data_IF_298837089510
#
_entry.id   IF_298837089510
#
_cell.length_a   1.000
_cell.length_b   1.000
_cell.length_c   1.000
_cell.angle_alpha   90.00
_cell.angle_beta   90.00
_cell.angle_gamma   90.00
#
_symmetry.space_group_name_H-M   'P 1'
#
loop_
_entity.id
_entity.type
_entity.pdbx_description
1 polymer ?
#
# COMPACT_ATOMS: atom_id res chain seq x y z
N UNK A 1 14.75 -4.74 -1.16
CA UNK A 1 16.27 -4.52 -0.84
C UNK A 1 15.95 -2.77 -0.38
N UNK A 2 16.54 -2.09 0.34
CA UNK A 2 16.65 -0.59 0.03
C UNK A 2 17.74 -0.36 -0.51
N UNK A 3 17.98 0.97 -1.44
CA UNK A 3 19.14 1.59 -2.06
C UNK A 3 20.31 1.65 -1.34
N UNK A 4 20.40 0.89 0.16
CA UNK A 4 21.67 1.47 1.36
C UNK A 4 22.05 -0.44 1.10
N UNK A 5 21.06 -0.91 0.88
CA UNK A 5 22.00 -2.52 0.79
C UNK A 5 22.39 -2.78 -0.59
N UNK A 6 22.16 -2.07 -1.73
CA UNK A 6 21.97 -2.11 -3.14
C UNK A 6 23.94 -1.60 -3.19
N UNK A 7 24.03 -0.64 -2.74
CA UNK A 7 25.40 0.59 -2.00
C UNK A 7 26.29 -0.78 -1.41
N UNK A 8 25.69 -1.18 -0.77
CA UNK A 8 26.57 -2.12 0.66
C UNK A 8 27.36 -3.17 -0.43
N UNK A 9 26.63 -3.78 -1.15
CA UNK A 9 26.60 -5.06 -1.87
C UNK A 9 27.40 -4.67 -2.89
N UNK A 10 27.73 -3.46 -3.54
CA UNK A 10 28.64 -2.62 -4.48
C UNK A 10 29.45 -2.41 -3.85
N UNK A 11 29.64 -2.08 -2.61
CA UNK A 11 31.57 -1.42 -2.10
C UNK A 11 32.33 -2.99 -1.59
N UNK A 12 31.66 -4.25 -1.78
CA UNK A 12 32.05 -5.62 -1.60
C UNK A 12 31.77 -5.93 -0.45
N UNK A 13 31.28 -5.20 0.56
CA UNK A 13 30.43 -5.57 1.71
C UNK A 13 29.46 -6.80 1.79
N UNK A 14 30.01 -7.83 1.75
CA UNK A 14 29.50 -9.05 2.16
C UNK A 14 27.88 -8.86 2.72
N UNK A 15 27.15 -8.41 3.00
CA UNK A 15 26.02 -8.39 3.58
C UNK A 15 24.71 -8.99 2.52
N UNK A 16 25.25 -10.63 2.48
CA UNK A 16 24.11 -11.74 1.70
C UNK A 16 22.67 -11.48 2.44
N UNK A 17 22.82 -11.25 3.92
CA UNK A 17 21.67 -11.57 4.73
C UNK A 17 20.84 -10.27 4.48
N UNK A 18 21.03 -9.30 4.12
CA UNK A 18 20.65 -7.88 4.47
C UNK A 18 19.83 -8.07 3.12
N UNK A 19 19.84 -8.73 2.05
CA UNK A 19 18.98 -8.95 0.90
C UNK A 19 18.55 -9.88 0.71
N UNK A 20 18.14 -10.89 1.52
CA UNK A 20 17.17 -12.04 1.46
C UNK A 20 15.99 -11.78 0.93
N UNK A 21 15.37 -12.09 0.64
CA UNK A 21 13.55 -12.04 0.29
C UNK A 21 13.27 -13.53 0.62
N UNK A 22 11.85 -13.74 -0.05
CA UNK A 22 11.06 -14.95 0.20
C UNK A 22 9.99 -14.78 -1.12
N UNK A 23 9.96 -16.11 -1.92
CA UNK A 23 9.35 -16.68 -2.75
C UNK A 23 7.75 -16.46 -2.66
N UNK A 24 7.60 -15.49 -3.51
CA UNK A 24 5.65 -15.30 -3.52
C UNK A 24 5.09 -16.55 -3.71
N UNK A 25 5.28 -17.20 -4.06
CA UNK A 25 4.45 -18.52 -5.50
C UNK A 25 4.22 -19.72 -3.30
N UNK A 26 2.98 -19.81 -3.74
CA UNK A 26 2.04 -20.52 -2.16
C UNK A 26 2.12 -19.68 -0.81
N UNK A 27 2.70 -18.78 -1.12
CA UNK A 27 2.17 -17.38 0.15
C UNK A 27 0.94 -16.58 -0.15
N UNK A 28 0.71 -16.59 0.70
CA UNK A 28 -0.64 -16.06 1.01
C UNK A 28 -0.98 -14.23 1.15
N UNK A 29 -1.61 -13.49 0.20
CA UNK A 29 -1.86 -12.16 0.07
C UNK A 29 -3.19 -11.81 0.74
N UNK A 30 -3.13 -10.84 2.02
CA UNK A 30 -4.37 -10.39 2.90
C UNK A 30 -5.07 -9.21 1.75
N UNK A 31 -6.03 -9.20 1.13
CA UNK A 31 -6.28 -7.98 0.43
C UNK A 31 -7.42 -7.02 1.33
N UNK A 32 -7.64 -6.41 1.59
CA UNK A 32 -8.20 -5.38 2.06
C UNK A 32 -8.81 -3.77 1.52
N UNK A 33 -10.15 -4.46 0.84
CA UNK A 33 -10.67 -3.45 -0.10
C UNK A 33 -10.47 -4.38 -1.62
N UNK A 34 -11.66 -4.12 -2.27
CA UNK A 34 -11.40 -4.74 -3.71
C UNK A 34 -12.17 -4.26 -4.70
N UNK A 35 -11.28 -3.46 -4.80
CA UNK A 35 -11.85 -2.25 -5.56
C UNK A 35 -11.40 -2.50 -7.03
N UNK A 36 -11.35 -1.05 -7.77
CA UNK A 36 -10.69 -1.88 -9.63
C UNK A 36 -9.38 -1.99 -9.31
N UNK A 37 -8.60 -1.07 -8.43
CA UNK A 37 -7.33 -1.09 -8.32
C UNK A 37 -6.94 -2.89 -7.39
N UNK A 38 -7.44 -3.05 -6.49
CA UNK A 38 -7.48 -4.33 -6.02
C UNK A 38 -7.54 -5.43 -6.85
N UNK A 39 -8.57 -5.61 -7.49
CA UNK A 39 -9.15 -6.46 -8.39
C UNK A 39 -7.70 -6.98 -9.80
N UNK A 40 -6.92 -5.77 -9.96
CA UNK A 40 -6.01 -5.75 -10.67
C UNK A 40 -4.76 -6.85 -10.37
N UNK A 41 -4.47 -6.37 -9.13
CA UNK A 41 -3.64 -6.36 -8.19
C UNK A 41 -4.07 -8.14 -7.76
N UNK A 42 -4.74 -8.22 -7.71
CA UNK A 42 -5.61 -9.91 -7.49
C UNK A 42 -4.99 -10.77 -8.17
N UNK A 43 -5.36 -9.99 -9.62
CA UNK A 43 -5.08 -10.85 -11.32
C UNK A 43 -3.65 -11.25 -11.21
N UNK A 44 -3.06 -10.03 -10.62
CA UNK A 44 -1.15 -10.19 -11.19
C UNK A 44 -0.46 -11.10 -9.65
N UNK A 45 -0.86 -11.16 -8.57
CA UNK A 45 -0.64 -12.18 -7.13
C UNK A 45 -0.87 -13.58 -7.63
N UNK A 46 -2.09 -13.80 -8.24
CA UNK A 46 -2.39 -14.94 -8.66
C UNK A 46 -1.58 -15.53 -10.12
N UNK A 47 -1.36 -14.76 -10.93
CA UNK A 47 -0.23 -14.98 -11.90
C UNK A 47 1.68 -15.41 -11.01
N UNK A 48 1.18 -15.23 -9.65
CA UNK A 48 3.07 -15.48 -8.90
C UNK A 48 2.25 -16.42 -8.03
N UNK A 49 1.52 -17.44 -7.91
CA UNK A 49 0.76 -18.71 -7.40
C UNK A 49 1.14 -18.19 -6.16
N UNK A 50 0.03 -17.22 -5.64
CA UNK A 50 0.15 -17.07 -4.58
C UNK A 50 -1.79 -16.96 -4.15
N UNK A 51 -2.18 -17.64 -2.61
CA UNK A 51 -3.56 -17.66 -2.26
C UNK A 51 -3.66 -16.53 -2.04
N UNK A 52 -4.82 -15.92 -2.15
CA UNK A 52 -5.64 -14.84 -1.83
C UNK A 52 -7.11 -14.87 -0.98
N UNK A 53 -6.82 -13.95 0.33
CA UNK A 53 -7.49 -13.63 0.92
C UNK A 53 -8.01 -12.49 0.59
N UNK A 54 -9.98 -12.03 1.05
CA UNK A 54 -10.05 -10.74 0.48
C UNK A 54 -11.16 -10.30 1.95
N UNK A 55 -10.84 -8.98 2.01
CA UNK A 55 -12.27 -8.45 2.68
C UNK A 55 -13.15 -7.56 2.11
N UNK A 56 -14.21 -6.92 2.02
CA UNK A 56 -14.87 -5.61 1.64
C UNK A 56 -16.06 -5.72 2.21
N UNK A 57 -16.54 -4.63 2.57
CA UNK A 57 -17.74 -4.46 3.12
C UNK A 57 -19.20 -5.09 2.15
N UNK A 58 -18.50 -4.59 0.81
CA UNK A 58 -19.22 -5.02 -0.02
C UNK A 58 -18.70 -6.25 -1.14
N UNK A 59 -18.61 -7.54 -0.74
CA UNK A 59 -17.52 -8.80 -1.40
C UNK A 59 -18.76 -8.35 -2.73
N UNK A 60 -17.48 -9.09 -3.76
CA UNK A 60 -17.78 -9.48 -5.75
C UNK A 60 -17.75 -10.58 -5.37
N UNK A 61 -18.55 -11.48 -4.90
CA UNK A 61 -18.49 -13.46 -5.09
C UNK A 61 -18.44 -13.79 -6.72
N UNK A 62 -19.21 -12.89 -7.87
CA UNK A 62 -18.94 -13.42 -9.12
C UNK A 62 -17.37 -13.03 -9.11
N UNK A 63 -16.59 -12.41 -8.97
CA UNK A 63 -15.43 -11.37 -9.12
C UNK A 63 -14.43 -13.20 -8.61
N UNK A 64 -14.66 -13.30 -6.85
CA UNK A 64 -14.06 -14.00 -6.43
C UNK A 64 -14.28 -16.07 -7.02
N UNK A 65 -15.20 -16.37 -7.27
CA UNK A 65 -15.65 -17.27 -8.05
C UNK A 65 -14.30 -17.50 -9.31
N UNK A 66 -14.31 -16.53 -10.15
CA UNK A 66 -13.63 -16.18 -11.54
C UNK A 66 -11.89 -16.42 -10.92
N UNK A 67 -11.99 -15.94 -10.29
CA UNK A 67 -10.15 -15.30 -9.60
C UNK A 67 -10.01 -16.45 -8.52
N UNK A 68 -11.02 -17.38 -7.92
CA UNK A 68 -10.40 -17.88 -7.17
C UNK A 68 -9.70 -17.64 -5.65
N UNK A 69 -10.54 -16.88 -5.18
CA UNK A 69 -9.99 -15.89 -4.09
C UNK A 69 -11.29 -16.21 -3.16
N UNK A 70 -11.04 -16.07 -1.30
CA UNK A 70 -11.68 -16.12 -0.85
C UNK A 70 -12.09 -15.37 0.48
N UNK A 71 -13.62 -14.44 0.29
CA UNK A 71 -13.57 -13.88 1.08
C UNK A 71 -13.67 -14.13 2.32
N UNK A 72 -13.21 -13.46 3.27
CA UNK A 72 -13.72 -13.64 4.63
C UNK A 72 -12.85 -12.22 5.72
N UNK A 73 -12.88 -12.81 7.50
CA UNK A 73 -13.25 -11.63 8.21
C UNK A 73 -11.69 -11.30 8.38
N UNK A 74 -11.68 -9.89 8.82
CA UNK A 74 -10.43 -9.05 8.72
C UNK A 74 -9.61 -10.17 9.53
N UNK A 75 -10.24 -10.49 10.55
CA UNK A 75 -8.91 -11.22 11.45
C UNK A 75 -8.76 -12.66 11.31
N UNK A 76 -9.39 -13.10 10.77
CA UNK A 76 -8.73 -14.60 9.61
C UNK A 76 -7.72 -14.25 8.63
N UNK A 77 -8.03 -13.30 8.05
CA UNK A 77 -6.94 -12.74 6.80
C UNK A 77 -5.82 -11.71 7.26
N UNK A 78 -5.65 -11.34 8.52
CA UNK A 78 -4.53 -10.74 9.22
C UNK A 78 -3.66 -12.22 10.22
N UNK A 79 -4.59 -13.40 10.52
CA UNK A 79 -3.56 -14.66 11.37
C UNK A 79 -3.52 -15.18 9.71
N UNK A 80 -3.89 -15.42 8.68
CA UNK A 80 -3.50 -16.47 7.42
C UNK A 80 -2.23 -16.00 6.92
N UNK A 81 -2.18 -14.41 6.47
CA UNK A 81 -1.35 -13.72 5.56
C UNK A 81 0.06 -12.94 6.13
N UNK A 82 0.72 -13.34 5.07
CA UNK A 82 2.25 -13.40 4.23
C UNK A 82 2.45 -11.96 4.28
N UNK A 83 1.75 -11.35 3.27
CA UNK A 83 1.65 -9.65 2.83
C UNK A 83 0.10 -9.48 3.31
N UNK A 84 0.25 -8.25 3.56
CA UNK A 84 -1.40 -7.36 3.49
C UNK A 84 -1.15 -6.67 3.05
N UNK A 85 -2.28 -5.83 1.69
CA UNK A 85 -1.88 -5.16 0.96
C UNK A 85 -3.30 -3.95 1.46
N UNK A 86 -3.41 -2.59 1.57
CA UNK A 86 -4.43 -1.78 1.50
C UNK A 86 -5.28 -0.88 0.55
N UNK A 87 -6.38 -1.63 0.33
CA UNK A 87 -6.89 -0.17 -0.58
C UNK A 87 -8.28 -0.20 -0.52
N UNK A 88 -8.79 -0.26 0.62
CA UNK A 88 -9.98 0.41 1.10
C UNK A 88 -10.00 1.92 1.12
N UNK A 89 -10.99 2.98 1.21
CA UNK A 89 -10.71 3.97 1.51
C UNK A 89 -11.06 4.46 3.20
N UNK A 90 -10.43 5.43 3.38
CA UNK A 90 -10.39 6.20 4.59
C UNK A 90 -11.57 6.62 4.97
N UNK A 91 -11.89 6.17 6.10
CA UNK A 91 -13.86 6.41 6.45
C UNK A 91 -13.18 5.99 7.97
N UNK A 92 -14.01 6.94 8.66
CA UNK A 92 -14.25 6.81 10.42
C UNK A 92 -13.96 5.31 10.85
N UNK A 93 -14.28 4.33 10.03
CA UNK A 93 -14.36 2.98 10.57
C UNK A 93 -12.75 1.86 10.23
N UNK A 94 -12.10 2.59 8.83
CA UNK A 94 -11.01 2.54 8.17
C UNK A 94 -9.81 3.19 9.06
N UNK A 95 -10.53 4.33 9.61
CA UNK A 95 -9.20 4.87 10.39
C UNK A 95 -8.38 4.19 11.39
N UNK A 96 -6.98 4.02 10.84
CA UNK A 96 -6.34 3.50 12.01
C UNK A 96 -6.69 1.62 11.66
N UNK A 97 -6.98 1.43 10.96
CA UNK A 97 -7.54 -0.41 10.59
C UNK A 97 -6.22 -1.13 10.92
N UNK A 98 -4.82 -0.38 10.47
CA UNK A 98 -3.67 -1.09 10.91
C UNK A 98 -3.38 -0.35 11.94
N UNK A 99 -3.17 -1.22 13.74
CA UNK A 99 -2.98 -0.91 14.84
C UNK A 99 -1.94 -1.66 15.82
N UNK A 100 -1.87 -1.40 16.78
CA UNK A 100 -1.42 -2.14 18.11
C UNK A 100 -2.34 -3.65 18.18
N UNK A 101 -3.36 -4.12 18.12
CA UNK A 101 -4.54 -4.84 18.14
C UNK A 101 -4.81 -5.70 16.82
N UNK A 102 -4.55 -5.22 15.87
CA UNK A 102 -4.72 -5.83 14.24
C UNK A 102 -3.20 -6.25 14.01
N UNK A 103 -2.01 -5.64 14.79
CA UNK A 103 -0.72 -5.79 14.33
C UNK A 103 -0.74 -7.66 15.22
N UNK A 104 -1.20 -7.77 16.43
CA UNK A 104 -1.02 -8.35 17.28
C UNK A 104 -1.73 -10.18 16.97
N UNK A 105 -2.66 -9.95 15.77
CA UNK A 105 -3.15 -10.81 15.32
C UNK A 105 -2.59 -11.56 14.13
N UNK A 106 -1.66 -10.59 13.52
CA UNK A 106 -0.67 -11.03 12.31
C UNK A 106 0.30 -11.89 12.44
N UNK A 107 0.60 -12.64 11.62
CA UNK A 107 1.58 -13.54 11.34
C UNK A 107 3.10 -12.93 11.48
N UNK A 108 4.38 -13.38 12.62
CA UNK A 108 5.50 -13.20 12.58
C UNK A 108 6.25 -12.84 11.05
N UNK A 109 6.41 -11.42 11.15
CA UNK A 109 7.62 -11.12 10.02
C UNK A 109 6.35 -10.82 8.61
N UNK A 110 4.74 -10.45 8.80
CA UNK A 110 4.06 -10.03 7.75
C UNK A 110 4.54 -8.84 7.22
N UNK A 111 4.61 -8.88 6.14
CA UNK A 111 4.67 -7.45 4.76
C UNK A 111 3.61 -6.71 4.95
N UNK A 112 3.77 -5.15 5.28
CA UNK A 112 2.31 -4.31 5.28
C UNK A 112 2.37 -3.22 3.99
N UNK A 113 1.76 -3.09 2.74
CA UNK A 113 1.68 -2.60 1.97
C UNK A 113 0.12 -1.31 1.42
N UNK A 114 0.61 -0.32 2.04
CA UNK A 114 -0.13 0.71 1.77
C UNK A 114 0.02 2.06 0.48
N UNK A 115 -0.54 1.82 -0.31
CA UNK A 115 -0.91 2.94 -2.00
C UNK A 115 -1.98 3.53 -1.61
N UNK A 116 -2.64 3.73 -0.33
CA UNK A 116 -4.14 3.98 -0.49
C UNK A 116 -3.74 5.36 0.21
N UNK A 117 -3.99 5.35 1.95
CA UNK A 117 -4.21 6.91 2.74
C UNK A 117 -3.45 6.08 3.66
N UNK A 118 -2.69 7.36 4.67
CA UNK A 118 -1.59 6.94 5.57
C UNK A 118 -2.38 6.65 7.15
N UNK A 119 -3.45 7.30 7.20
CA UNK A 119 -4.12 7.19 7.76
C UNK A 119 -4.94 5.54 8.06
N UNK A 120 -4.60 5.12 7.21
CA UNK A 120 -5.61 3.41 7.51
C UNK A 120 -4.27 3.08 8.48
N UNK A 121 -3.03 3.39 8.26
CA UNK A 121 -2.58 2.99 9.27
C UNK A 121 -1.81 3.90 10.95
N UNK A 122 -1.97 3.40 11.73
CA UNK A 122 -1.11 3.64 13.05
C UNK A 122 -0.11 3.95 12.97
N UNK A 123 0.87 5.09 12.39
CA UNK A 123 2.60 4.97 12.30
C UNK A 123 2.90 4.63 13.36
N UNK A 124 2.87 5.16 14.90
CA UNK A 124 3.55 4.63 15.97
C UNK A 124 3.26 2.80 15.86
N UNK A 125 2.08 2.03 15.79
CA UNK A 125 1.86 0.99 15.95
C UNK A 125 3.21 -0.27 15.16
N UNK A 126 2.64 0.60 13.72
CA UNK A 126 4.07 0.01 12.82
C UNK A 126 5.08 0.32 12.82
N UNK A 127 5.99 1.36 13.34
CA UNK A 127 6.77 1.59 13.99
C UNK A 127 7.51 0.37 14.78
N UNK A 128 6.32 -0.15 16.07
CA UNK A 128 6.50 -0.84 17.20
C UNK A 128 6.48 -2.05 16.68
N UNK A 129 5.55 -2.35 15.61
CA UNK A 129 6.04 -3.48 14.94
C UNK A 129 7.47 -4.09 14.27
N UNK A 130 7.69 -3.05 13.38
CA UNK A 130 8.82 -2.89 12.70
C UNK A 130 10.25 -3.69 13.63
N UNK A 131 10.14 -2.74 14.72
CA UNK A 131 11.44 -2.82 15.96
C UNK A 131 10.86 -4.34 16.51
N UNK A 132 9.89 -4.80 16.86
CA UNK A 132 10.01 -6.18 17.61
C UNK A 132 9.62 -7.19 16.63
N UNK A 133 9.65 -6.87 15.36
CA UNK A 133 9.95 -8.24 13.82
C UNK A 133 8.63 -8.76 14.00
N UNK A 134 7.39 -8.20 14.60
CA UNK A 134 6.39 -8.24 14.19
C UNK A 134 5.82 -8.42 12.67
N UNK A 135 6.21 -7.05 12.34
CA UNK A 135 5.93 -6.62 11.05
C UNK A 135 7.14 -6.72 10.17
N UNK A 136 7.69 -7.66 9.40
CA UNK A 136 8.60 -8.02 8.93
C UNK A 136 9.52 -7.14 7.56
N UNK A 137 8.55 -6.30 7.11
CA UNK A 137 8.84 -5.06 6.12
C UNK A 137 7.32 -3.80 5.69
N UNK A 138 7.70 -2.98 5.45
CA UNK A 138 6.51 -2.15 4.71
C UNK A 138 6.89 -1.43 3.41
N UNK A 139 5.72 -1.33 2.39
CA UNK A 139 6.53 -0.60 1.50
C UNK A 139 4.62 0.20 1.75
N UNK A 140 4.91 1.79 1.47
CA UNK A 140 4.49 2.83 1.98
C UNK A 140 4.13 3.78 0.69
N UNK A 141 3.28 4.01 0.06
CA UNK A 141 3.14 5.72 -0.59
C UNK A 141 2.68 6.48 -0.21
N UNK A 142 2.24 6.25 0.96
CA UNK A 142 1.14 7.31 1.38
C UNK A 142 1.68 7.46 3.10
N UNK A 143 1.75 8.68 3.40
CA UNK A 143 1.72 8.63 5.20
C UNK A 143 0.88 9.51 5.60
N UNK A 144 0.77 9.22 7.45
CA UNK A 144 -0.12 9.44 8.14
C UNK A 144 -0.19 11.25 7.83
N UNK A 145 0.85 11.96 8.02
CA UNK A 145 0.70 12.85 7.74
C UNK A 145 1.18 13.86 6.75
N UNK A 146 1.48 13.33 5.33
CA UNK A 146 1.81 13.35 4.24
C UNK A 146 1.25 14.80 3.72
N UNK A 147 0.37 15.64 4.25
CA UNK A 147 0.33 16.59 3.27
C UNK A 147 1.19 17.94 3.90
N UNK A 148 1.70 17.97 5.11
CA UNK A 148 2.92 18.88 5.32
C UNK A 148 4.02 18.32 4.15
N UNK A 149 4.46 16.87 4.06
CA UNK A 149 5.45 16.91 3.62
C UNK A 149 6.03 16.57 1.86
N UNK A 150 4.65 16.02 1.54
CA UNK A 150 4.58 15.18 0.40
C UNK A 150 4.70 16.39 -0.85
N UNK A 151 3.37 17.38 -0.69
CA UNK A 151 3.51 18.53 -1.86
C UNK A 151 4.14 19.78 -1.64
N UNK A 152 4.76 19.90 -1.17
CA UNK A 152 6.15 20.73 -1.16
C UNK A 152 7.79 20.26 -1.54
N UNK A 153 8.24 21.05 -2.16
CA UNK A 153 9.67 20.91 -2.46
C UNK A 153 10.44 21.15 -0.76
N UNK A 154 10.55 20.35 -0.13
CA UNK A 154 11.59 20.15 0.82
C UNK A 154 13.14 19.77 1.20
N UNK A 155 13.66 19.79 -0.16
CA UNK A 155 15.18 19.50 -0.43
C UNK A 155 15.96 19.72 0.62
N UNK A 156 15.62 21.25 0.74
CA UNK A 156 17.23 22.20 1.54
C UNK A 156 16.69 21.93 3.10
N UNK A 157 15.20 21.23 3.26
CA UNK A 157 15.15 21.62 4.90
C UNK A 157 15.13 20.24 5.21
N UNK A 158 15.28 20.37 6.72
CA UNK A 158 15.44 19.42 7.77
C UNK A 158 14.31 18.75 7.73
N UNK A 159 13.95 17.11 7.95
CA UNK A 159 12.78 17.11 8.27
C UNK A 159 12.35 16.65 9.59
N UNK A 160 11.40 17.62 9.60
CA UNK A 160 10.92 17.91 11.34
C UNK A 160 9.84 16.93 11.60
N UNK A 161 9.95 15.66 11.14
CA UNK A 161 9.54 14.73 11.78
C UNK A 161 10.22 13.58 11.69
N UNK A 162 10.38 13.40 13.24
CA UNK A 162 11.00 12.17 14.18
C UNK A 162 10.39 10.83 13.43
N UNK A 163 8.98 10.57 13.11
CA UNK A 163 8.51 9.56 12.76
C UNK A 163 8.62 9.07 11.75
N UNK A 164 8.63 10.29 10.67
CA UNK A 164 8.72 10.01 9.10
C UNK A 164 10.23 9.60 9.40
N UNK A 165 11.04 10.43 9.93
CA UNK A 165 12.50 10.08 9.75
C UNK A 165 13.12 8.54 10.45
N UNK A 166 12.29 8.27 11.46
CA UNK A 166 12.30 6.98 12.06
C UNK A 166 11.91 5.92 11.01
N UNK A 167 10.06 5.94 9.86
CA UNK A 167 10.41 5.20 9.44
C UNK A 167 11.19 5.05 8.29
N UNK A 168 12.13 6.08 7.69
CA UNK A 168 13.10 6.16 6.85
C UNK A 168 14.05 5.32 7.43
N UNK A 169 14.58 5.11 8.59
CA UNK A 169 16.12 4.40 9.53
C UNK A 169 15.86 3.11 9.02
N UNK A 170 14.75 2.30 9.19
CA UNK A 170 14.61 1.10 9.25
C UNK A 170 14.77 0.88 7.42
N UNK A 171 15.99 -0.14 7.63
CA UNK A 171 16.08 -1.09 6.14
C UNK A 171 15.35 -2.21 5.68
N UNK A 172 13.81 -2.17 5.98
CA UNK A 172 12.91 -3.23 5.45
C UNK A 172 11.89 -2.28 5.37
N UNK A 173 12.12 -0.99 5.16
CA UNK A 173 10.67 0.08 4.80
C UNK A 173 11.27 0.99 3.45
N UNK A 174 10.22 0.88 2.60
CA UNK A 174 10.46 1.61 1.66
C UNK A 174 9.10 3.21 1.25
N UNK A 175 9.21 4.34 2.04
CA UNK A 175 8.62 5.24 1.52
C UNK A 175 8.64 6.09 -0.53
N UNK A 176 7.38 5.97 -0.42
CA UNK A 176 7.78 6.98 -2.07
C UNK A 176 6.51 7.81 -1.46
N UNK A 177 6.55 9.52 -2.34
CA UNK A 177 5.73 10.61 -2.17
C UNK A 177 4.54 10.59 -2.85
N UNK A 178 3.75 9.45 -2.20
CA UNK A 178 2.32 9.20 -3.16
C UNK A 178 2.44 9.06 -4.54
N UNK A 179 3.65 9.14 -5.21
CA UNK A 179 3.86 8.67 -6.60
C UNK A 179 3.66 6.92 -6.92
N UNK A 180 2.43 6.76 -6.60
CA UNK A 180 2.46 4.97 -6.77
C UNK A 180 1.33 5.10 -8.71
N UNK A 181 0.69 6.30 -8.62
CA UNK A 181 0.26 6.39 -10.01
C UNK A 181 1.42 6.67 -10.62
N UNK A 182 2.47 7.43 -10.65
CA UNK A 182 3.39 8.48 -11.61
C UNK A 182 4.06 8.02 -12.89
N UNK A 183 3.14 7.32 -13.91
CA UNK A 183 3.51 6.69 -15.11
C UNK A 183 3.51 7.69 -15.84
N UNK A 184 4.04 7.84 -17.23
CA UNK A 184 4.15 8.53 -18.42
C UNK A 184 2.41 8.46 -18.96
N UNK A 185 1.88 7.02 -19.33
CA UNK A 185 0.84 6.92 -19.49
C UNK A 185 -0.72 7.15 -18.25
N UNK A 186 -0.40 7.00 -17.29
CA UNK A 186 -1.40 7.95 -16.15
C UNK A 186 -1.89 9.20 -16.20
N UNK A 187 -0.36 10.42 -16.59
CA UNK A 187 -0.22 11.66 -16.48
C UNK A 187 -0.82 12.19 -18.11
N UNK A 188 -1.00 11.56 -18.77
CA UNK A 188 -1.56 11.73 -20.24
C UNK A 188 -3.06 11.38 -20.19
N UNK A 189 -3.46 10.46 -19.73
CA UNK A 189 -4.99 9.97 -19.20
C UNK A 189 -5.20 11.19 -18.56
N UNK A 190 -5.18 11.46 -17.08
CA UNK A 190 -5.34 12.50 -16.42
C UNK A 190 -5.16 13.85 -17.18
N UNK A 191 -4.21 14.20 -18.41
CA UNK A 191 -4.12 15.49 -19.14
C UNK A 191 -5.49 15.88 -19.78
N UNK A 192 -5.56 14.28 -20.37
CA UNK A 192 -6.31 14.28 -21.58
C UNK A 192 -7.86 14.10 -21.07
N UNK A 193 -8.23 13.76 -20.17
CA UNK A 193 -9.89 13.67 -18.95
C UNK A 193 -9.98 14.99 -18.46
N UNK A 194 -9.29 15.48 -17.66
CA UNK A 194 -9.03 16.81 -17.30
C UNK A 194 -9.36 17.83 -18.85
N UNK A 195 -9.09 18.24 -19.63
CA UNK A 195 -9.82 18.85 -20.74
C UNK A 195 -10.51 18.15 -21.36
N UNK A 196 -11.16 17.19 -21.42
CA UNK A 196 -12.08 16.93 -21.90
C UNK A 196 -13.16 17.43 -21.29
N UNK A 197 -12.97 16.92 -19.74
CA UNK A 197 -14.00 17.57 -19.28
C UNK A 197 -13.98 19.32 -19.02
N UNK A 198 -13.41 19.71 -19.13
CA UNK A 198 -13.51 21.40 -19.45
C UNK A 198 -14.51 21.43 -20.84
N UNK A 199 -13.69 20.62 -22.03
CA UNK A 199 -14.28 21.10 -23.18
C UNK A 199 -15.76 20.52 -23.08
N UNK A 200 -16.16 19.34 -22.35
CA UNK A 200 -17.74 19.33 -22.24
C UNK A 200 -18.40 19.96 -21.84
N UNK A 201 -17.71 20.84 -20.20
CA UNK A 201 -18.72 21.71 -19.25
C UNK A 201 -18.36 23.52 -20.22
N UNK A 202 -17.78 23.57 -21.10
CA UNK A 202 -18.07 24.64 -21.62
C UNK A 202 -19.14 24.36 -22.77
N UNK A 203 -19.05 23.28 -23.49
CA UNK A 203 -20.26 23.12 -24.58
C UNK A 203 -21.46 22.48 -24.05
N UNK A 204 -21.75 22.58 -23.02
CA UNK A 204 -23.12 22.55 -21.88
C UNK A 204 -23.14 20.81 -22.37
N UNK A 205 -22.44 19.78 -22.19
CA UNK A 205 -22.40 18.72 -22.48
C UNK A 205 -22.48 17.80 -20.71
N UNK A 206 -23.15 16.69 -20.48
CA UNK A 206 -23.35 15.91 -19.44
C UNK A 206 -21.70 15.89 -19.27
N UNK A 207 -21.54 15.48 -17.76
CA UNK A 207 -20.12 15.77 -17.02
C UNK A 207 -19.81 14.36 -16.69
N UNK A 208 -18.86 13.09 -17.37
CA UNK A 208 -18.97 11.66 -17.04
C UNK A 208 -18.38 11.80 -15.67
N UNK A 209 -17.41 12.82 -14.87
CA UNK A 209 -16.61 12.74 -13.85
C UNK A 209 -17.08 13.62 -13.19
N UNK A 210 -18.54 14.14 -13.32
CA UNK A 210 -18.88 14.60 -12.22
C UNK A 210 -18.87 14.66 -11.02
N UNK A 211 -18.03 14.82 -10.18
CA UNK A 211 -18.21 14.48 -8.33
C UNK A 211 -19.60 15.13 -8.15
N UNK A 212 -20.23 14.57 -7.76
CA UNK A 212 -22.06 14.55 -6.37
C UNK A 212 -21.35 14.34 -5.58
N UNK A 213 -22.11 15.79 -4.61
CA UNK A 213 -22.27 15.87 -3.20
C UNK A 213 -23.24 14.93 -3.18
#
# INVERSE_FOLDING_TARGET
PNMYNINSAMEGRQYIYGLMGFDMHGKTAGIIGTGKIAKILIHILKGFGMNVLAYDLYPDYNFARQEQIVYTSLDELYHNSDIISLHCPLTEETKYLINDYSISKMKDGVMIINTGRGQLIHTNALIEGLKNKKIGSAGLDVYEEESEYFYEDQSDKIIDDDTLARLLSFNNVIVTSHQAFFTREALANIASTTLQNIKDFMNHKPLENEVKA
#
